data_IF_750861887580
#
_entry.id   IF_750861887580
#
_cell.length_a   1.000
_cell.length_b   1.000
_cell.length_c   1.000
_cell.angle_alpha   90.00
_cell.angle_beta   90.00
_cell.angle_gamma   90.00
#
_symmetry.space_group_name_H-M   'P 1'
#
loop_
_entity.id
_entity.type
_entity.pdbx_description
1 polymer ?
#
# COMPACT_ATOMS: atom_id res chain seq x y z
N UNK A 1 -9.73 19.37 -0.15
CA UNK A 1 -9.96 18.15 -1.35
C UNK A 1 -8.50 17.21 -1.42
N UNK A 2 -8.94 15.70 -0.84
CA UNK A 2 -7.89 14.96 -0.52
C UNK A 2 -7.95 13.80 -2.06
N UNK A 3 -6.46 13.31 -2.45
CA UNK A 3 -6.00 12.39 -3.22
C UNK A 3 -6.56 11.07 -3.00
N UNK A 4 -7.05 10.72 -3.63
CA UNK A 4 -7.13 9.04 -3.48
C UNK A 4 -6.42 8.59 -4.45
N UNK A 5 -5.46 7.29 -3.92
CA UNK A 5 -4.87 6.82 -4.45
C UNK A 5 -4.92 5.11 -4.10
N UNK A 6 -4.43 4.03 -5.02
CA UNK A 6 -4.24 3.00 -4.85
C UNK A 6 -3.18 2.91 -4.93
N UNK A 7 -2.34 1.90 -3.47
CA UNK A 7 -0.78 2.22 -3.42
C UNK A 7 -0.66 0.96 -4.71
N UNK A 8 -1.15 -0.16 -4.76
CA UNK A 8 -0.85 -1.50 -5.25
C UNK A 8 -1.03 -1.73 -7.20
N UNK A 9 -1.86 -1.01 -6.83
CA UNK A 9 -2.23 -1.51 -7.95
C UNK A 9 -2.04 -0.99 -9.87
N UNK A 10 -1.46 -1.80 -10.18
CA UNK A 10 -0.72 -1.24 -12.07
C UNK A 10 -1.68 -1.26 -13.09
N UNK A 11 -2.61 -2.62 -12.76
CA UNK A 11 -3.93 -2.78 -13.93
C UNK A 11 -4.98 -3.76 -13.37
N UNK A 12 -5.79 -3.84 -13.56
CA UNK A 12 -6.71 -4.40 -12.96
C UNK A 12 -7.33 -5.76 -13.71
N UNK A 13 -6.72 -5.69 -14.63
CA UNK A 13 -7.19 -6.90 -15.71
C UNK A 13 -6.80 -6.09 -16.91
N UNK A 14 -6.64 -7.64 -18.05
CA UNK A 14 -5.19 -7.43 -19.16
C UNK A 14 -6.20 -6.46 -20.32
N UNK A 15 -7.42 -6.48 -20.27
CA UNK A 15 -8.43 -5.24 -20.77
C UNK A 15 -8.44 -3.76 -20.54
N UNK A 16 -8.05 -3.98 -19.77
CA UNK A 16 -7.73 -2.50 -19.04
C UNK A 16 -6.36 -1.86 -17.68
N UNK A 17 -5.87 -0.91 -18.68
CA UNK A 17 -5.53 -0.85 -19.82
C UNK A 17 -5.25 -2.08 -20.86
N UNK A 18 -5.54 -1.92 -22.07
CA UNK A 18 -4.83 -3.21 -22.95
C UNK A 18 -3.42 -3.36 -23.17
N UNK A 19 -2.53 -2.36 -23.44
CA UNK A 19 -1.31 -2.37 -23.32
C UNK A 19 -1.01 -0.89 -21.96
N UNK A 20 0.48 -1.09 -21.61
CA UNK A 20 0.89 -0.47 -20.24
C UNK A 20 2.14 0.66 -21.51
N UNK A 21 2.05 1.75 -20.60
CA UNK A 21 2.88 2.77 -21.21
C UNK A 21 4.33 2.08 -20.95
N UNK A 22 5.28 2.80 -21.58
CA UNK A 22 6.48 2.39 -21.72
C UNK A 22 7.35 2.47 -20.40
N UNK A 23 6.97 3.63 -19.72
CA UNK A 23 7.68 3.77 -18.67
C UNK A 23 7.06 3.49 -17.00
N UNK A 24 5.72 2.62 -17.31
CA UNK A 24 5.03 1.54 -16.32
C UNK A 24 5.69 0.49 -15.33
N UNK A 25 5.53 0.77 -14.10
CA UNK A 25 6.75 -0.29 -13.68
C UNK A 25 6.64 -1.44 -13.81
N UNK A 26 5.66 -2.16 -14.40
CA UNK A 26 5.33 -3.88 -15.12
C UNK A 26 6.72 -3.51 -16.20
N UNK A 27 6.70 -2.51 -17.15
CA UNK A 27 8.29 -2.45 -17.83
C UNK A 27 9.27 -2.15 -17.44
N UNK A 28 9.55 -1.48 -16.40
CA UNK A 28 10.70 -0.94 -15.98
C UNK A 28 11.50 -1.59 -14.81
N UNK A 29 10.24 -2.57 -14.18
CA UNK A 29 10.66 -2.94 -12.86
C UNK A 29 10.01 -4.10 -12.58
N UNK A 30 10.16 -4.89 -13.23
CA UNK A 30 9.10 -6.26 -13.71
C UNK A 30 9.50 -7.34 -12.27
N UNK A 31 10.87 -6.95 -11.38
CA UNK A 31 11.19 -7.76 -10.68
C UNK A 31 10.09 -7.21 -9.10
N UNK A 32 9.25 -5.61 -8.56
CA UNK A 32 8.39 -5.11 -8.08
C UNK A 32 7.22 -5.97 -8.53
N UNK A 33 7.14 -6.74 -9.64
CA UNK A 33 5.46 -6.57 -10.02
C UNK A 33 5.35 -8.06 -9.42
N UNK A 34 3.79 -8.52 -8.99
CA UNK A 34 3.10 -9.82 -8.98
C UNK A 34 2.20 -9.81 -10.25
N UNK A 35 1.99 -10.99 -10.41
CA UNK A 35 0.87 -11.14 -11.38
C UNK A 35 -0.54 -11.88 -10.14
N UNK A 36 -1.86 -11.44 -10.77
CA UNK A 36 -2.93 -12.14 -9.98
C UNK A 36 -3.89 -12.15 -10.95
N UNK A 37 -4.26 -13.30 -11.77
CA UNK A 37 -5.28 -13.22 -12.45
C UNK A 37 -4.68 -12.60 -13.98
N UNK A 38 -5.41 -11.84 -14.23
CA UNK A 38 -4.99 -11.10 -15.87
C UNK A 38 -4.49 -9.24 -15.19
N UNK A 39 -4.37 -8.84 -13.62
CA UNK A 39 -3.72 -8.32 -12.96
C UNK A 39 -2.69 -7.98 -12.70
N UNK A 40 -1.75 -6.88 -12.68
CA UNK A 40 -0.33 -6.51 -12.21
C UNK A 40 -0.54 -5.65 -11.46
N UNK A 41 -0.09 -5.88 -10.17
CA UNK A 41 0.50 -5.34 -8.73
C UNK A 41 1.71 -5.17 -8.42
N UNK A 42 2.26 -3.79 -7.74
CA UNK A 42 3.04 -3.89 -7.11
C UNK A 42 2.94 -5.45 -5.71
N UNK A 43 4.87 -5.41 -5.54
CA UNK A 43 4.39 -6.75 -4.60
C UNK A 43 4.50 -5.94 -3.34
N UNK A 44 3.52 -6.05 -2.43
CA UNK A 44 3.65 -5.24 -0.99
C UNK A 44 5.04 -6.14 -0.16
N UNK A 45 5.55 -6.96 -0.73
CA UNK A 45 6.77 -7.72 0.56
C UNK A 45 7.93 -7.15 -0.06
N UNK A 46 7.48 -6.15 -1.51
CA UNK A 46 9.31 -5.72 -1.93
C UNK A 46 9.34 -4.18 -1.61
N UNK A 47 10.25 -3.71 -0.61
CA UNK A 47 10.55 -2.56 0.10
C UNK A 47 10.70 -1.23 -1.10
N UNK A 48 11.53 -1.96 -2.05
CA UNK A 48 11.54 -0.50 -3.08
C UNK A 48 10.76 -0.71 -4.01
N UNK A 49 9.44 -1.13 -3.68
CA UNK A 49 7.88 -0.66 -4.66
C UNK A 49 7.21 0.08 -3.49
N UNK A 50 7.67 0.03 -2.06
CA UNK A 50 6.84 0.65 -1.01
C UNK A 50 7.97 2.17 -1.00
N UNK A 51 8.62 1.69 -1.34
CA UNK A 51 9.84 3.32 -1.32
C UNK A 51 9.26 4.30 -2.82
N UNK A 52 8.63 3.43 -3.65
CA UNK A 52 7.78 4.47 -4.97
C UNK A 52 7.09 4.74 -4.76
N UNK A 53 5.75 3.81 -3.68
CA UNK A 53 4.41 4.87 -3.60
C UNK A 53 4.94 5.81 -2.60
N UNK A 54 5.51 5.79 -1.41
CA UNK A 54 5.78 6.99 -0.78
C UNK A 54 6.55 8.00 -1.67
N UNK A 55 7.61 7.58 -2.32
CA UNK A 55 8.04 9.09 -3.19
C UNK A 55 6.87 10.02 -4.08
N UNK A 56 5.83 8.56 -4.27
CA UNK A 56 4.55 9.25 -5.49
C UNK A 56 3.73 10.44 -4.74
N UNK A 57 3.88 9.85 -3.24
CA UNK A 57 2.92 10.72 -2.34
C UNK A 57 3.93 12.07 -2.16
N UNK A 58 4.80 12.18 -1.71
CA UNK A 58 5.60 12.64 -1.79
C UNK A 58 5.70 14.03 -2.78
N UNK A 59 5.98 13.58 -3.89
CA UNK A 59 5.82 14.23 -5.04
C UNK A 59 3.80 14.91 -5.69
N UNK A 60 3.29 14.37 -5.22
CA UNK A 60 1.90 14.65 -5.01
C UNK A 60 1.70 16.21 -3.90
N UNK A 61 2.31 15.91 -2.61
CA UNK A 61 2.12 16.95 -1.64
C UNK A 61 2.95 18.12 -1.93
N UNK A 62 4.37 18.24 -2.83
CA UNK A 62 5.02 19.29 -3.45
C UNK A 62 4.25 19.81 -4.62
N UNK A 63 3.64 19.53 -5.36
CA UNK A 63 3.26 19.69 -6.57
C UNK A 63 1.80 19.93 -6.77
N UNK A 64 0.75 19.66 -5.86
CA UNK A 64 -0.78 19.82 -6.19
C UNK A 64 -1.28 20.31 -4.54
N UNK A 65 -1.99 21.70 -4.80
CA UNK A 65 -2.70 21.69 -3.20
C UNK A 65 -4.03 20.82 -2.89
N UNK A 66 -3.24 20.11 -2.50
CA UNK A 66 -4.16 18.71 -1.63
C UNK A 66 -5.00 19.19 -0.14
N UNK A 67 -5.94 18.50 0.45
CA UNK A 67 -5.67 18.95 2.23
C UNK A 67 -5.36 17.12 2.97
N UNK A 68 -4.74 16.30 1.85
CA UNK A 68 -4.09 15.93 2.68
C UNK A 68 -4.78 14.41 1.25
N UNK A 69 -4.01 12.70 1.72
CA UNK A 69 -3.83 11.82 0.81
C UNK A 69 -4.97 10.51 1.59
N UNK A 70 -5.31 9.91 0.82
CA UNK A 70 -6.64 8.83 1.25
C UNK A 70 -6.25 7.78 0.22
N UNK A 71 -6.11 6.53 1.13
CA UNK A 71 -6.17 4.90 0.88
C UNK A 71 -7.46 4.51 0.32
N UNK A 72 -7.60 3.14 -0.66
CA UNK A 72 -8.59 2.39 -0.32
C UNK A 72 -8.35 1.40 0.00
N UNK A 73 -8.90 0.64 0.38
CA UNK A 73 -9.10 -1.06 1.12
C UNK A 73 -7.83 -2.05 -0.03
N UNK A 74 -7.31 -1.63 -0.94
CA UNK A 74 -6.55 -2.58 -2.13
C UNK A 74 -5.56 -2.67 -1.35
N UNK A 75 -4.92 -3.74 -0.39
CA UNK A 75 -3.52 -3.91 -0.02
C UNK A 75 -2.97 -4.87 -0.65
N UNK A 76 -3.11 -6.37 -0.30
CA UNK A 76 -2.50 -7.55 -0.52
C UNK A 76 -3.41 -7.81 -1.96
N UNK A 77 -3.41 -8.24 -2.69
CA UNK A 77 -4.08 -8.73 -4.46
C UNK A 77 -4.47 -9.88 -4.18
N UNK A 78 -3.64 -11.16 -3.66
CA UNK A 78 -4.29 -12.16 -3.01
C UNK A 78 -4.11 -12.91 -1.87
N UNK A 79 -4.28 -13.90 -1.45
CA UNK A 79 -3.91 -14.31 -0.04
C UNK A 79 -2.56 -15.65 -0.59
N UNK A 80 -2.37 -15.78 -1.88
CA UNK A 80 -1.65 -16.87 -2.29
C UNK A 80 -0.07 -16.71 -1.80
N UNK A 81 0.60 -17.54 -1.37
CA UNK A 81 1.69 -17.68 -0.58
C UNK A 81 2.87 -17.30 -2.11
N UNK A 82 2.72 -17.84 -3.26
CA UNK A 82 3.45 -17.60 -4.38
C UNK A 82 3.98 -15.97 -4.15
N UNK A 83 3.34 -15.01 -4.58
CA UNK A 83 3.19 -13.82 -4.63
C UNK A 83 4.24 -13.25 -4.11
N UNK A 84 5.02 -13.83 -2.89
CA UNK A 84 5.97 -12.97 -1.88
C UNK A 84 6.93 -13.79 -1.43
N UNK A 85 6.81 -15.19 -1.59
CA UNK A 85 7.83 -16.14 -1.08
C UNK A 85 8.73 -16.19 -1.16
N UNK A 86 9.15 -15.86 -1.76
CA UNK A 86 11.06 -15.22 -2.01
C UNK A 86 11.46 -14.23 -1.25
N UNK A 87 10.77 -13.41 -0.79
CA UNK A 87 11.03 -12.40 0.14
C UNK A 87 10.40 -12.68 1.49
N UNK A 88 9.43 -13.46 1.48
CA UNK A 88 9.54 -13.86 3.27
C UNK A 88 10.30 -15.02 3.42
N UNK A 89 10.68 -15.93 2.53
CA UNK A 89 12.14 -16.72 2.86
C UNK A 89 13.48 -15.77 3.18
N UNK A 90 13.33 -14.82 2.68
CA UNK A 90 14.37 -13.86 2.80
C UNK A 90 14.66 -13.07 4.58
N UNK A 91 13.34 -13.08 4.54
CA UNK A 91 13.07 -12.19 5.61
C UNK A 91 13.59 -12.88 7.54
N UNK A 92 13.70 -13.98 7.06
CA UNK A 92 13.76 -15.28 8.50
C UNK A 92 12.25 -15.29 9.11
N UNK A 93 11.22 -14.72 8.79
CA UNK A 93 9.91 -14.41 9.48
C UNK A 93 9.04 -15.91 9.66
N UNK A 94 8.27 -16.20 10.78
CA UNK A 94 7.79 -17.77 10.24
C UNK A 94 6.27 -17.71 10.79
N UNK A 95 5.71 -16.68 10.45
CA UNK A 95 4.17 -16.05 10.67
C UNK A 95 3.95 -15.66 9.53
N UNK A 96 3.88 -16.39 8.08
CA UNK A 96 3.34 -15.23 7.31
C UNK A 96 2.05 -14.04 7.14
N UNK A 97 1.67 -14.21 8.02
CA UNK A 97 -0.01 -13.36 7.73
C UNK A 97 1.03 -12.36 8.65
N UNK A 98 1.16 -12.70 9.99
CA UNK A 98 2.12 -11.52 10.56
C UNK A 98 3.07 -10.51 10.02
N UNK A 99 3.46 -11.25 9.31
CA UNK A 99 4.89 -10.56 8.34
C UNK A 99 3.73 -9.64 7.59
N UNK A 100 3.30 -10.17 6.47
CA UNK A 100 2.52 -9.09 5.83
C UNK A 100 1.44 -8.11 6.02
N UNK A 101 0.70 -8.24 7.58
CA UNK A 101 0.47 -7.29 7.98
C UNK A 101 1.36 -6.21 8.34
N UNK A 102 2.54 -6.57 9.17
CA UNK A 102 4.09 -5.66 8.91
C UNK A 102 4.65 -4.78 8.05
N UNK A 103 4.53 -5.65 6.52
CA UNK A 103 4.92 -5.04 5.41
C UNK A 103 3.57 -3.71 4.99
N UNK A 104 2.02 -3.71 5.14
CA UNK A 104 1.29 -3.02 4.92
C UNK A 104 1.01 -2.10 6.21
N UNK A 105 1.36 -2.16 7.62
CA UNK A 105 1.28 -1.25 8.02
C UNK A 105 3.07 -0.33 8.36
N UNK A 106 3.99 -0.85 7.96
CA UNK A 106 5.31 -0.22 7.57
C UNK A 106 5.12 0.71 6.28
N UNK A 107 4.35 0.45 5.43
CA UNK A 107 4.12 1.39 4.18
C UNK A 107 2.83 2.27 4.11
N UNK A 108 1.74 1.97 4.59
CA UNK A 108 0.93 3.17 5.77
C UNK A 108 1.68 3.93 6.50
N UNK A 109 2.88 3.44 7.85
CA UNK A 109 3.32 4.11 8.19
C UNK A 109 4.30 5.64 7.83
N UNK A 110 5.20 5.19 6.68
CA UNK A 110 5.85 5.89 5.63
C UNK A 110 5.25 7.08 5.37
N UNK A 111 3.83 6.75 4.49
CA UNK A 111 3.41 7.49 4.16
C UNK A 111 2.40 8.46 5.40
N UNK A 112 2.37 7.99 6.13
CA UNK A 112 2.03 8.95 7.08
C UNK A 112 2.93 10.49 7.50
N UNK A 113 3.52 9.63 7.94
CA UNK A 113 4.66 10.49 8.55
C UNK A 113 5.77 11.04 7.26
N UNK A 114 5.20 10.75 5.85
CA UNK A 114 5.34 11.50 4.57
C UNK A 114 4.57 12.70 4.46
N UNK A 115 3.36 12.73 4.74
CA UNK A 115 2.47 13.76 5.22
C UNK A 115 2.41 14.45 5.70
N UNK A 116 2.61 14.13 7.51
CA UNK A 116 3.11 14.71 8.42
C UNK A 116 4.45 15.68 8.32
N UNK A 117 5.20 14.90 7.51
CA UNK A 117 6.65 15.63 7.47
C UNK A 117 6.31 17.09 6.41
N UNK A 118 5.62 17.25 5.33
CA UNK A 118 5.01 18.11 3.45
C UNK A 118 4.71 19.18 5.20
N UNK A 119 3.51 18.78 5.69
CA UNK A 119 2.38 19.49 6.30
C UNK A 119 1.91 19.12 7.53
N UNK A 120 2.42 19.29 8.71
CA UNK A 120 1.30 18.59 10.10
C UNK A 120 -0.36 18.68 9.89
N UNK A 121 -1.01 19.80 9.77
CA UNK A 121 -2.44 20.17 9.34
C UNK A 121 -3.06 19.05 8.21
N UNK A 122 -1.84 18.77 7.14
CA UNK A 122 -2.44 17.98 6.10
C UNK A 122 -3.09 16.32 6.81
N UNK A 123 -3.98 15.64 6.57
CA UNK A 123 -4.52 14.44 6.40
C UNK A 123 -4.24 12.79 5.40
N UNK A 124 -3.78 12.14 6.61
CA UNK A 124 -3.98 10.63 5.84
C UNK A 124 -5.03 10.04 6.33
N UNK A 125 -5.58 9.42 5.74
CA UNK A 125 -6.87 8.64 6.24
C UNK A 125 -7.01 6.97 4.75
N UNK A 126 -7.87 6.36 5.20
CA UNK A 126 -7.73 4.98 4.83
C UNK A 126 -9.21 4.49 4.56
N UNK A 127 -9.49 4.07 3.45
CA UNK A 127 -11.08 3.33 3.31
C UNK A 127 -10.72 2.02 3.55
N UNK A 128 -11.06 1.22 5.44
CA UNK A 128 -11.02 -0.31 5.21
C UNK A 128 -12.23 -1.22 4.44
N UNK A 129 -12.18 -2.30 4.21
CA UNK A 129 -13.47 -3.04 4.27
C UNK A 129 -14.37 -3.26 5.50
N UNK A 130 -15.34 -2.64 5.33
CA UNK A 130 -16.59 -3.03 5.91
C UNK A 130 -16.59 -4.17 6.72
N UNK A 131 -15.60 -5.41 6.40
CA UNK A 131 -15.38 -6.50 7.54
C UNK A 131 -13.92 -6.61 7.98
N UNK A 132 -13.77 -6.29 9.18
CA UNK A 132 -12.62 -6.30 9.75
C UNK A 132 -12.02 -7.67 9.89
N UNK A 133 -12.30 -8.62 9.31
CA UNK A 133 -12.10 -10.45 9.55
C UNK A 133 -11.18 -9.91 7.82
N UNK A 134 -11.91 -9.52 6.93
CA UNK A 134 -11.50 -9.59 5.79
C UNK A 134 -10.17 -8.77 5.37
N UNK A 135 -10.16 -7.78 6.18
CA UNK A 135 -9.24 -6.83 6.35
C UNK A 135 -7.72 -7.27 6.94
N UNK A 136 -7.91 -7.97 7.69
CA UNK A 136 -6.84 -8.91 9.06
C UNK A 136 -6.56 -9.93 7.47
N UNK A 137 -7.40 -10.61 7.21
CA UNK A 137 -7.06 -12.20 7.26
C UNK A 137 -6.88 -12.01 5.63
N UNK A 138 -7.19 -11.06 4.80
CA UNK A 138 -7.19 -10.91 3.25
C UNK A 138 -6.21 -9.66 2.52
N UNK A 139 -6.60 -8.87 3.28
CA UNK A 139 -6.30 -7.56 2.71
C UNK A 139 -4.30 -7.52 3.41
N UNK A 140 -4.06 -8.09 4.57
CA UNK A 140 -3.56 -8.08 5.97
C UNK A 140 -3.71 -6.51 6.27
N UNK A 141 -4.45 -6.17 6.76
CA UNK A 141 -4.74 -3.91 7.01
C UNK A 141 -4.90 -4.85 8.37
N UNK A 142 -4.44 -4.40 9.06
CA UNK A 142 -3.90 -4.22 11.02
C UNK A 142 -4.71 -3.27 11.07
N UNK A 143 -6.10 -2.93 10.54
CA UNK A 143 -6.96 -1.75 11.48
C UNK A 143 -7.27 -1.49 12.47
N UNK A 144 -7.74 -2.79 13.47
CA UNK A 144 -7.78 -2.17 15.14
C UNK A 144 -6.27 -1.85 15.71
N UNK A 145 -5.24 -2.27 14.95
CA UNK A 145 -3.75 -1.60 15.28
C UNK A 145 -3.68 -0.42 15.16
N UNK A 146 -4.20 -0.42 14.13
CA UNK A 146 -3.98 1.33 13.26
C UNK A 146 -5.16 2.44 14.32
N UNK A 147 -6.02 1.66 14.61
CA UNK A 147 -7.22 2.94 15.32
C UNK A 147 -6.73 2.68 17.08
N UNK A 148 -5.67 1.48 17.57
CA UNK A 148 -4.99 1.84 18.65
C UNK A 148 -4.04 2.72 18.57
N UNK A 149 -3.43 2.84 17.74
CA UNK A 149 -2.14 3.25 17.64
C UNK A 149 -2.39 4.79 17.95
N UNK A 150 -1.45 5.54 18.61
CA UNK A 150 -1.59 7.54 19.21
C UNK A 150 -0.09 7.98 19.20
N UNK A 151 -0.06 9.21 19.29
CA UNK A 151 1.23 9.44 19.03
C UNK A 151 2.51 9.62 18.10
N UNK A 152 3.67 9.09 18.93
CA UNK A 152 4.74 8.34 17.82
C UNK A 152 4.27 7.14 17.06
N UNK A 153 3.69 6.28 17.41
CA UNK A 153 3.15 5.08 17.07
C UNK A 153 1.45 5.53 15.76
N UNK A 154 1.33 6.30 15.61
CA UNK A 154 0.02 6.76 14.80
C UNK A 154 0.23 6.67 13.24
N UNK A 155 -0.79 5.96 12.83
CA UNK A 155 -0.57 5.49 11.27
C UNK A 155 -1.29 6.15 9.89
N UNK A 156 -2.42 6.82 10.95
CA UNK A 156 -3.82 7.24 10.06
C UNK A 156 -4.06 8.46 10.64
N UNK A 157 -4.64 9.36 10.30
CA UNK A 157 -5.48 10.56 11.09
C UNK A 157 -6.99 9.83 10.78
N UNK A 158 -7.71 9.54 10.26
CA UNK A 158 -8.83 9.00 10.24
C UNK A 158 -9.08 7.59 9.55
N UNK A 159 -10.35 6.99 9.60
CA UNK A 159 -11.00 5.66 9.13
C UNK A 159 -12.54 5.94 8.27
N UNK A 160 -12.75 5.50 7.74
CA UNK A 160 -14.17 5.87 6.64
C UNK A 160 -14.89 4.27 6.30
#
# INVERSE_FOLDING_TARGET
MEAWLNPYRLRSSAAMPPSLAENNLANTHPEWVCAVGDGLYLNPAEPAAADYVVQGVAELLQNYAVDGIHFDDYFYPTTEESIDAVQFAASGAVDLAAWRQQNVTALVKAVHDTVKAADPTLRFGISPQGNPDNDLNSQYSAVPAWLAAGGEEQVVDYLC
#
